data_IF_047712977870
#
_entry.id   IF_047712977870
#
_cell.length_a   1.000
_cell.length_b   1.000
_cell.length_c   1.000
_cell.angle_alpha   90.00
_cell.angle_beta   90.00
_cell.angle_gamma   90.00
#
_symmetry.space_group_name_H-M   'P 1'
#
loop_
_entity.id
_entity.type
_entity.pdbx_description
1 polymer ?
#
# COMPACT_ATOMS: atom_id res chain seq x y z
N UNK A 1 -10.88 10.18 -29.74
CA UNK A 1 -12.06 11.58 -29.80
C UNK A 1 -12.98 10.24 -28.75
N UNK A 2 -13.67 10.42 -28.09
CA UNK A 2 -15.19 9.67 -27.82
C UNK A 2 -15.50 10.73 -26.64
N UNK A 3 -16.07 11.29 -26.26
CA UNK A 3 -16.75 11.74 -25.10
C UNK A 3 -18.24 10.89 -24.77
N UNK A 4 -18.85 10.30 -24.42
CA UNK A 4 -19.97 9.60 -24.18
C UNK A 4 -20.93 9.98 -22.55
N UNK A 5 -21.17 11.06 -22.87
CA UNK A 5 -22.78 11.82 -22.59
C UNK A 5 -23.52 10.73 -22.01
N UNK A 6 -24.04 10.23 -21.31
CA UNK A 6 -25.34 9.87 -20.99
C UNK A 6 -26.39 10.74 -20.52
N UNK A 7 -27.11 11.27 -21.04
CA UNK A 7 -28.28 11.67 -21.50
C UNK A 7 -29.77 11.66 -21.95
N UNK A 8 -30.54 10.54 -20.81
CA UNK A 8 -31.56 10.14 -21.28
C UNK A 8 -32.91 9.60 -20.55
N UNK A 9 -33.78 10.55 -20.10
CA UNK A 9 -34.30 10.48 -19.26
C UNK A 9 -35.71 10.58 -20.07
N UNK A 10 -36.46 9.57 -20.43
CA UNK A 10 -38.05 9.51 -21.05
C UNK A 10 -39.14 8.60 -20.11
N UNK A 11 -39.69 9.07 -19.01
CA UNK A 11 -40.91 8.20 -18.46
C UNK A 11 -42.47 8.29 -19.59
N UNK A 12 -42.90 7.37 -20.07
CA UNK A 12 -44.39 7.11 -20.25
C UNK A 12 -44.29 5.39 -20.45
N UNK A 13 -45.46 4.70 -19.78
CA UNK A 13 -45.91 3.31 -19.98
C UNK A 13 -44.96 2.54 -19.05
N UNK A 14 -46.36 1.90 -18.00
CA UNK A 14 -46.71 0.85 -16.80
C UNK A 14 -45.77 -0.36 -17.78
N UNK A 15 -44.47 -0.85 -17.35
CA UNK A 15 -44.16 -2.40 -17.40
C UNK A 15 -43.25 -2.84 -16.32
N UNK A 16 -43.62 -3.23 -15.62
CA UNK A 16 -42.27 -3.80 -14.13
C UNK A 16 -41.31 -2.64 -14.22
N UNK A 17 -41.32 -2.37 -12.57
CA UNK A 17 -39.87 -1.99 -12.02
C UNK A 17 -38.86 -3.69 -12.20
N UNK A 18 -37.95 -3.81 -13.72
CA UNK A 18 -37.04 -4.39 -13.48
C UNK A 18 -36.40 -4.16 -12.59
N UNK A 19 -35.74 -4.00 -11.95
CA UNK A 19 -34.52 -4.08 -10.65
C UNK A 19 -33.82 -4.70 -11.38
N UNK A 20 -32.65 -3.82 -11.57
CA UNK A 20 -31.21 -4.72 -12.48
C UNK A 20 -30.74 -5.59 -11.32
N UNK A 21 -30.58 -6.58 -12.03
CA UNK A 21 -30.17 -7.60 -11.23
C UNK A 21 -28.09 -6.79 -11.09
N UNK A 22 -28.10 -6.28 -9.96
CA UNK A 22 -26.93 -6.11 -9.41
C UNK A 22 -26.04 -7.21 -8.76
N UNK A 23 -25.51 -7.25 -9.90
CA UNK A 23 -24.21 -8.84 -9.59
C UNK A 23 -23.82 -7.94 -8.38
N UNK A 24 -23.00 -8.79 -7.35
CA UNK A 24 -22.63 -8.31 -5.75
C UNK A 24 -21.40 -8.49 -6.58
N UNK A 25 -20.76 -6.78 -6.70
CA UNK A 25 -18.99 -6.51 -7.31
C UNK A 25 -18.64 -6.82 -6.02
N UNK A 26 -17.61 -7.75 -6.04
CA UNK A 26 -16.89 -7.73 -4.61
C UNK A 26 -16.62 -6.62 -4.56
N UNK A 27 -16.68 -6.07 -3.22
CA UNK A 27 -16.16 -4.84 -2.40
C UNK A 27 -14.40 -5.43 -2.50
N UNK A 28 -13.58 -3.73 -2.90
CA UNK A 28 -12.43 -3.82 -3.07
C UNK A 28 -11.96 -4.03 -1.83
N UNK A 29 -10.53 -4.53 -1.62
CA UNK A 29 -10.10 -4.53 -0.05
C UNK A 29 -10.00 -2.98 0.63
N UNK A 30 -10.23 -2.57 1.95
CA UNK A 30 -10.39 -1.82 2.81
C UNK A 30 -8.61 -1.30 2.06
N UNK A 31 -8.33 0.10 2.65
CA UNK A 31 -7.06 0.71 2.51
C UNK A 31 -6.21 0.28 3.17
N UNK A 32 -5.08 0.01 3.31
CA UNK A 32 -3.72 -0.01 4.19
C UNK A 32 -3.92 1.32 5.34
N UNK A 33 -3.62 0.81 6.08
CA UNK A 33 -2.62 1.77 7.00
C UNK A 33 -1.99 2.82 5.97
N UNK A 34 -1.62 4.10 6.88
CA UNK A 34 -1.23 4.97 5.73
C UNK A 34 0.45 4.91 7.04
N UNK A 35 1.89 5.07 6.00
CA UNK A 35 3.28 5.14 7.10
C UNK A 35 3.33 5.87 7.98
N UNK A 36 3.24 5.71 8.81
CA UNK A 36 3.59 6.66 10.14
C UNK A 36 5.13 7.16 10.36
N UNK A 37 6.14 6.56 10.73
CA UNK A 37 7.22 5.85 11.32
C UNK A 37 7.86 5.45 10.18
N UNK A 38 9.43 6.06 10.18
CA UNK A 38 10.77 5.15 9.44
C UNK A 38 11.80 5.29 10.11
N UNK A 39 12.58 3.65 10.06
CA UNK A 39 13.89 3.39 10.57
C UNK A 39 14.65 3.09 9.71
N UNK A 40 16.01 3.29 10.12
CA UNK A 40 17.17 2.70 9.65
C UNK A 40 17.81 1.64 10.47
N UNK A 41 17.68 0.29 10.53
CA UNK A 41 18.37 -0.34 11.27
C UNK A 41 19.14 -1.09 10.89
N UNK A 42 20.74 -1.49 11.11
CA UNK A 42 21.78 -2.58 10.70
C UNK A 42 20.99 -4.25 10.41
N UNK A 43 21.25 -4.77 9.59
CA UNK A 43 20.44 -6.46 9.53
C UNK A 43 20.57 -7.13 10.95
N UNK A 44 19.52 -7.16 11.25
CA UNK A 44 19.56 -8.02 13.29
C UNK A 44 20.59 -8.63 12.94
N UNK A 45 21.23 -8.65 14.08
CA UNK A 45 22.14 -9.71 14.16
C UNK A 45 21.16 -10.60 15.32
N UNK A 46 21.82 -12.41 15.02
CA UNK A 46 21.06 -13.09 15.11
C UNK A 46 20.80 -12.70 17.03
N UNK A 47 19.12 -13.07 17.22
CA UNK A 47 19.07 -12.38 18.81
C UNK A 47 18.00 -11.43 18.78
N UNK A 48 18.67 -10.13 17.71
CA UNK A 48 17.92 -8.38 17.67
C UNK A 48 16.50 -8.74 16.83
N UNK A 49 15.84 -8.40 17.63
CA UNK A 49 14.28 -8.27 17.10
C UNK A 49 13.80 -6.89 16.44
N UNK A 50 13.16 -6.49 15.13
CA UNK A 50 12.72 -5.22 14.83
C UNK A 50 12.19 -4.79 16.08
N UNK A 51 11.49 -3.19 16.27
CA UNK A 51 11.07 -2.43 17.07
C UNK A 51 9.48 -3.14 16.89
N UNK A 52 8.39 -3.11 18.06
CA UNK A 52 7.33 -3.66 17.32
C UNK A 52 6.48 -3.23 16.98
N UNK A 53 5.60 -3.66 15.63
CA UNK A 53 4.88 -3.36 14.35
C UNK A 53 6.05 -2.07 13.41
N UNK A 54 7.01 -2.75 13.25
CA UNK A 54 7.82 -2.35 11.55
C UNK A 54 8.02 -3.54 11.27
N UNK A 55 7.74 -3.01 9.98
CA UNK A 55 8.48 -3.86 9.08
C UNK A 55 9.81 -3.79 8.25
N UNK A 56 10.33 -4.84 7.98
CA UNK A 56 12.04 -4.51 7.28
C UNK A 56 11.65 -4.56 5.79
N UNK A 57 11.98 -3.74 4.88
CA UNK A 57 12.38 -3.66 3.70
C UNK A 57 13.47 -4.52 3.46
N UNK A 58 13.83 -5.82 3.43
CA UNK A 58 14.61 -6.59 2.73
C UNK A 58 14.83 -6.89 1.57
N UNK A 59 13.89 -7.12 0.25
CA UNK A 59 13.87 -6.98 -0.70
C UNK A 59 13.19 -5.68 -1.53
N UNK A 60 13.95 -5.47 -2.57
CA UNK A 60 13.27 -4.48 -3.78
C UNK A 60 12.66 -5.26 -4.72
N UNK A 61 11.43 -4.81 -5.56
CA UNK A 61 10.16 -5.45 -6.25
C UNK A 61 10.93 -6.15 -7.20
N UNK A 62 12.42 -6.27 -7.42
CA UNK A 62 12.87 -6.91 -8.47
C UNK A 62 13.66 -8.08 -8.03
N UNK A 63 13.21 -8.26 -6.45
CA UNK A 63 13.80 -9.41 -5.90
C UNK A 63 15.18 -9.17 -5.63
N UNK A 64 16.14 -7.93 -6.10
CA UNK A 64 17.26 -8.04 -5.36
C UNK A 64 17.41 -7.70 -3.78
N UNK A 65 18.28 -8.05 -3.05
CA UNK A 65 18.49 -7.12 -1.72
C UNK A 65 18.47 -5.92 -1.50
N UNK A 66 17.49 -5.39 -0.70
CA UNK A 66 17.25 -3.92 -0.42
C UNK A 66 18.51 -3.17 0.84
N UNK A 67 19.67 -3.85 0.37
CA UNK A 67 20.67 -3.23 1.77
C UNK A 67 21.15 -2.00 1.00
N UNK A 68 21.40 -0.84 1.77
CA UNK A 68 21.66 0.53 1.48
C UNK A 68 22.63 0.75 1.52
N UNK A 69 23.75 -0.53 2.04
CA UNK A 69 25.03 -0.96 1.39
C UNK A 69 25.79 -1.80 0.79
N UNK A 70 24.78 -1.99 -0.09
CA UNK A 70 25.18 -3.44 -1.35
C UNK A 70 26.55 -2.86 -1.83
N UNK A 71 27.01 -3.67 -2.02
CA UNK A 71 28.63 -3.58 -3.11
C UNK A 71 29.61 -2.78 -2.22
N UNK A 72 29.54 -2.84 -0.91
CA UNK A 72 30.35 -2.52 0.08
C UNK A 72 31.39 -3.67 0.68
N UNK A 73 32.74 -4.33 0.78
CA UNK A 73 33.22 -5.06 0.86
C UNK A 73 33.16 -4.99 2.55
N UNK A 74 32.82 -5.93 2.94
CA UNK A 74 32.19 -5.90 4.50
C UNK A 74 31.50 -4.38 5.32
N UNK A 75 31.13 -3.57 4.62
CA UNK A 75 30.34 -2.78 5.09
C UNK A 75 28.89 -3.65 6.12
N UNK A 76 28.31 -3.43 6.78
CA UNK A 76 27.52 -3.54 7.53
C UNK A 76 26.11 -3.90 6.52
N UNK A 77 25.20 -4.36 6.26
CA UNK A 77 23.91 -4.98 5.90
C UNK A 77 23.47 -3.36 6.82
N UNK A 78 22.67 -2.54 5.99
CA UNK A 78 21.74 -1.79 6.46
C UNK A 78 20.24 -2.02 5.58
N UNK A 79 19.25 -1.63 6.22
CA UNK A 79 17.91 -1.76 5.38
C UNK A 79 16.87 -1.17 6.40
N UNK A 80 15.97 -0.25 5.42
CA UNK A 80 14.93 0.17 5.96
C UNK A 80 13.79 -0.07 6.34
N UNK A 81 13.20 0.36 7.30
CA UNK A 81 12.66 -0.31 8.26
C UNK A 81 10.68 0.47 7.95
N UNK A 82 9.99 0.86 8.21
CA UNK A 82 8.59 1.81 7.87
C UNK A 82 7.22 0.50 8.89
N UNK A 83 6.60 1.52 9.56
CA UNK A 83 5.41 1.41 10.62
C UNK A 83 4.34 2.10 9.79
N UNK A 84 3.54 1.20 9.96
CA UNK A 84 2.25 1.79 9.64
C UNK A 84 0.77 1.88 10.56
N UNK A 85 0.25 3.19 10.88
CA UNK A 85 -0.48 3.42 12.04
C UNK A 85 -1.56 4.39 11.67
N UNK A 86 -2.58 4.68 12.26
CA UNK A 86 -3.63 5.38 12.49
C UNK A 86 -3.36 6.03 13.45
N UNK A 87 -2.49 5.83 14.57
CA UNK A 87 -2.55 6.72 15.75
C UNK A 87 -1.66 8.38 15.72
N UNK A 88 -1.02 8.44 14.31
CA UNK A 88 -0.31 9.46 14.22
C UNK A 88 -0.67 9.97 12.11
N UNK A 89 -0.01 11.48 12.31
CA UNK A 89 -0.42 12.00 11.08
C UNK A 89 0.43 11.04 10.01
N UNK A 90 0.30 11.11 8.53
CA UNK A 90 0.55 10.10 7.37
C UNK A 90 2.15 10.76 7.55
N UNK A 91 3.34 10.30 7.09
CA UNK A 91 4.51 10.60 6.53
C UNK A 91 3.65 11.09 5.46
N UNK A 92 4.11 12.15 4.64
CA UNK A 92 4.34 12.86 3.32
C UNK A 92 4.77 13.23 2.57
N UNK A 93 5.99 13.11 3.24
CA UNK A 93 7.80 13.25 2.57
C UNK A 93 8.90 12.59 3.24
N UNK A 94 10.23 12.73 2.21
CA UNK A 94 11.47 11.89 3.06
C UNK A 94 12.68 12.82 2.36
N UNK A 95 13.67 13.40 3.08
CA UNK A 95 14.40 14.73 2.88
C UNK A 95 15.62 14.04 3.28
#
# INVERSE_FOLDING_TARGET
MEQRVADYFVVAGLTDPHTPLEEPHPRPPPPLPPITDVSVVLAPRQGEELPPGFTCVESTPSGLTADLNSGGLMAPQVFVCYRRGRDKPPLTDLG
#
